data_IF_885652913932
#
_entry.id   IF_885652913932
#
_cell.length_a   1.000
_cell.length_b   1.000
_cell.length_c   1.000
_cell.angle_alpha   90.00
_cell.angle_beta   90.00
_cell.angle_gamma   90.00
#
_symmetry.space_group_name_H-M   'P 1'
#
loop_
_entity.id
_entity.type
_entity.pdbx_description
1 polymer ?
#
# COMPACT_ATOMS: atom_id res chain seq x y z
N UNK A 1 14.99 -15.69 16.42
CA UNK A 1 13.19 -15.85 16.21
C UNK A 1 13.11 -15.31 15.41
N UNK A 2 11.94 -15.56 14.35
CA UNK A 2 11.23 -15.20 12.52
C UNK A 2 11.00 -13.89 13.20
N UNK A 3 11.14 -12.69 12.12
CA UNK A 3 10.76 -11.26 12.49
C UNK A 3 9.04 -11.69 12.17
N UNK A 4 8.41 -10.48 12.59
CA UNK A 4 6.85 -10.84 12.50
C UNK A 4 6.73 -10.44 11.11
N UNK A 5 5.46 -11.28 10.61
CA UNK A 5 5.40 -10.65 9.10
C UNK A 5 4.29 -10.06 9.24
N UNK A 6 3.95 -8.89 8.84
CA UNK A 6 2.88 -8.01 8.50
C UNK A 6 1.82 -7.92 7.13
N UNK A 7 0.91 -7.54 7.26
CA UNK A 7 0.07 -7.59 6.19
C UNK A 7 -0.59 -6.37 5.72
N UNK A 8 -0.38 -5.97 4.37
CA UNK A 8 -0.77 -4.59 4.00
C UNK A 8 -2.32 -4.67 3.23
N UNK A 9 -3.37 -4.70 4.48
CA UNK A 9 -5.07 -5.11 4.14
C UNK A 9 -5.63 -3.62 2.98
N UNK A 10 -5.19 -2.99 3.50
CA UNK A 10 -5.92 -1.67 2.55
C UNK A 10 -4.72 0.04 2.97
N UNK A 11 -5.08 0.88 1.83
CA UNK A 11 -4.14 1.87 1.42
C UNK A 11 -5.42 3.08 1.41
N UNK A 12 -5.23 3.32 2.69
CA UNK A 12 -6.60 4.50 2.63
C UNK A 12 -6.77 6.05 2.79
N UNK A 13 -7.37 6.66 1.74
CA UNK A 13 -6.97 8.47 1.87
C UNK A 13 -6.18 8.81 1.52
N UNK A 14 -5.08 7.68 0.28
CA UNK A 14 -4.00 8.60 -0.75
C UNK A 14 -4.55 9.52 -1.57
N UNK A 15 -4.39 10.67 -1.05
CA UNK A 15 -5.20 12.02 -1.68
C UNK A 15 -3.46 12.88 -2.30
N UNK A 16 -4.15 13.86 -3.43
CA UNK A 16 -3.47 14.58 -3.84
C UNK A 16 -3.64 15.91 -2.96
N UNK A 17 -2.80 16.99 -2.20
CA UNK A 17 -2.98 17.99 -1.52
C UNK A 17 -3.44 19.24 -2.84
N UNK A 18 -2.75 19.26 -4.23
CA UNK A 18 -3.69 20.07 -4.95
C UNK A 18 -3.26 19.12 -6.61
N UNK A 19 -3.52 20.01 -7.62
CA UNK A 19 -3.49 19.41 -9.10
C UNK A 19 -2.10 19.39 -9.28
N UNK A 20 -1.22 19.59 -8.82
CA UNK A 20 0.35 20.32 -9.09
C UNK A 20 0.84 18.88 -8.10
N UNK A 21 0.37 18.45 -6.91
CA UNK A 21 0.95 17.79 -5.61
C UNK A 21 2.09 16.51 -6.05
N UNK A 22 3.32 17.29 -5.57
CA UNK A 22 4.58 16.57 -6.14
C UNK A 22 5.25 15.10 -4.91
N UNK A 23 3.68 15.51 -4.34
CA UNK A 23 4.06 15.01 -2.85
C UNK A 23 2.51 14.44 -2.08
N UNK A 24 2.35 13.04 -2.24
CA UNK A 24 0.56 12.34 -1.45
C UNK A 24 0.56 12.06 -0.26
N UNK A 25 0.39 12.45 0.67
CA UNK A 25 -0.61 12.13 1.72
C UNK A 25 -1.48 10.68 1.96
N UNK A 26 -1.16 10.20 2.58
CA UNK A 26 -2.60 8.88 3.01
C UNK A 26 -2.20 8.07 4.57
N UNK A 27 -2.61 7.24 4.44
CA UNK A 27 -2.67 6.22 5.56
C UNK A 27 -2.39 4.69 5.29
N UNK A 28 -1.57 3.86 5.54
CA UNK A 28 -1.61 2.18 5.12
C UNK A 28 -2.28 1.66 6.77
N UNK A 29 -3.44 0.78 6.69
CA UNK A 29 -3.82 0.03 7.54
C UNK A 29 -3.09 -1.33 7.36
N UNK A 30 -2.43 -1.89 8.33
CA UNK A 30 -1.20 -2.79 8.35
C UNK A 30 -1.85 -3.70 9.79
N UNK A 31 -2.09 -5.13 9.26
CA UNK A 31 -2.39 -6.11 10.28
C UNK A 31 -0.81 -7.74 10.62
N UNK A 32 -0.87 -7.64 12.02
CA UNK A 32 -0.17 -8.92 12.13
C UNK A 32 -0.94 -10.12 11.43
N UNK A 33 -0.06 -10.66 11.19
CA UNK A 33 -0.49 -12.39 9.75
C UNK A 33 -1.51 -12.84 11.02
N UNK A 34 -2.22 -12.86 10.57
CA UNK A 34 -3.33 -14.08 11.33
C UNK A 34 -3.81 -13.13 12.25
N UNK A 35 -3.48 -11.82 12.96
CA UNK A 35 -4.38 -11.15 13.97
C UNK A 35 -5.88 -10.82 13.42
N UNK A 36 -6.95 -11.24 14.30
CA UNK A 36 -8.31 -10.30 14.18
C UNK A 36 -8.55 -8.68 15.01
N UNK A 37 -7.43 -8.52 16.00
CA UNK A 37 -7.65 -7.24 16.16
C UNK A 37 -6.14 -6.78 16.64
N UNK A 38 -5.42 -5.37 16.61
CA UNK A 38 -6.25 -4.27 16.07
C UNK A 38 -5.43 -3.47 15.17
N UNK A 39 -5.97 -3.37 14.21
CA UNK A 39 -5.11 -2.15 12.89
C UNK A 39 -3.94 -1.33 13.53
N UNK A 40 -2.66 -1.39 12.79
CA UNK A 40 -1.88 -0.61 12.87
C UNK A 40 -2.13 0.60 11.67
N UNK A 41 -1.83 2.08 12.41
CA UNK A 41 -2.52 3.08 11.56
C UNK A 41 -1.27 3.94 11.25
N UNK A 42 -0.50 3.26 10.07
CA UNK A 42 1.12 4.07 9.24
C UNK A 42 0.51 5.19 8.47
N UNK A 43 0.94 6.81 9.35
CA UNK A 43 0.54 7.84 8.12
C UNK A 43 2.04 7.92 7.09
N UNK A 44 1.53 8.07 6.05
CA UNK A 44 2.67 8.28 4.88
C UNK A 44 2.55 9.40 4.67
N UNK A 45 3.79 10.11 3.72
CA UNK A 45 3.83 10.76 2.72
C UNK A 45 4.82 10.47 1.61
N UNK A 46 4.36 10.39 0.01
CA UNK A 46 5.17 9.56 -0.63
C UNK A 46 5.29 10.74 -1.65
N UNK A 47 6.28 10.58 -2.61
CA UNK A 47 6.79 11.54 -4.11
C UNK A 47 5.88 10.93 -5.06
N UNK A 48 5.80 11.56 -5.40
CA UNK A 48 5.13 11.37 -6.81
C UNK A 48 5.88 10.21 -7.64
N UNK A 49 7.14 10.78 -7.86
CA UNK A 49 7.80 9.76 -8.40
C UNK A 49 8.05 8.15 -8.17
N UNK A 50 7.70 7.61 -7.09
CA UNK A 50 7.57 6.75 -6.14
C UNK A 50 6.57 6.11 -6.75
N UNK A 51 5.32 6.99 -6.62
CA UNK A 51 3.95 6.26 -6.88
C UNK A 51 4.02 5.94 -8.45
N UNK A 52 4.71 6.58 -9.42
CA UNK A 52 5.01 6.09 -10.63
C UNK A 52 5.62 4.84 -10.72
N UNK A 53 6.26 4.97 -10.00
CA UNK A 53 7.29 3.31 -10.18
C UNK A 53 6.48 2.39 -9.56
N UNK A 54 5.63 2.61 -8.07
CA UNK A 54 4.77 1.73 -7.61
C UNK A 54 3.49 1.04 -8.86
N UNK A 55 3.30 1.89 -9.14
CA UNK A 55 2.07 1.95 -10.10
C UNK A 55 2.75 0.66 -11.83
N UNK A 56 3.88 1.45 -12.26
CA UNK A 56 4.63 0.21 -13.33
C UNK A 56 4.78 -0.86 -12.67
N UNK A 57 5.36 -1.24 -11.54
CA UNK A 57 5.64 -2.39 -10.89
C UNK A 57 4.26 -3.52 -10.96
N UNK A 58 3.79 -3.05 -9.89
CA UNK A 58 2.44 -3.67 -9.72
C UNK A 58 1.44 -3.56 -11.08
N UNK A 59 1.16 -2.85 -12.21
CA UNK A 59 0.84 -3.69 -13.17
C UNK A 59 1.27 -4.65 -14.36
N UNK A 60 2.96 -4.83 -14.13
CA UNK A 60 3.63 -5.76 -14.43
C UNK A 60 3.08 -6.98 -13.70
N UNK A 61 3.51 -6.76 -12.31
CA UNK A 61 3.04 -8.02 -11.61
C UNK A 61 1.74 -8.65 -11.90
N UNK A 62 0.65 -7.67 -11.72
CA UNK A 62 -0.33 -8.48 -12.31
C UNK A 62 -0.96 -8.83 -13.42
N UNK A 63 -0.55 -8.54 -14.51
CA UNK A 63 -0.29 -9.04 -15.94
C UNK A 63 0.19 -10.10 -15.59
N UNK A 64 1.28 -10.68 -14.92
CA UNK A 64 1.94 -11.79 -15.48
C UNK A 64 1.23 -13.26 -13.91
N UNK A 65 0.19 -12.58 -12.55
CA UNK A 65 -0.02 -13.21 -12.13
C UNK A 65 -1.69 -13.60 -12.68
N UNK A 66 -1.53 -15.29 -12.16
CA UNK A 66 -3.05 -15.87 -12.79
C UNK A 66 -3.91 -15.08 -11.71
N UNK A 67 -4.89 -14.54 -12.19
CA UNK A 67 -6.51 -14.62 -10.89
C UNK A 67 -6.58 -15.31 -10.46
N UNK A 68 -6.29 -14.88 -8.87
CA UNK A 68 -7.41 -16.09 -7.96
C UNK A 68 -8.45 -16.73 -8.52
N UNK A 69 -8.96 -17.63 -8.71
CA UNK A 69 -10.07 -18.41 -9.48
C UNK A 69 -10.26 -19.28 -8.05
N UNK A 70 -11.25 -18.75 -7.34
CA UNK A 70 -11.55 -19.19 -6.36
C UNK A 70 -12.18 -20.76 -6.82
#
# INVERSE_FOLDING_TARGET
MAEPEWELLTVQGLSMTDETAAEFVGTFVIHRDGSAEPVEQVRLRVKRSVLEEVSRTLQRLLTRSTKFSR
#
